data_IF_070521194901
#
_entry.id   IF_070521194901
#
_cell.length_a   1.000
_cell.length_b   1.000
_cell.length_c   1.000
_cell.angle_alpha   90.00
_cell.angle_beta   90.00
_cell.angle_gamma   90.00
#
_symmetry.space_group_name_H-M   'P 1'
#
loop_
_entity.id
_entity.type
_entity.pdbx_description
1 polymer ?
#
# COMPACT_ATOMS: atom_id res chain seq x y z
N UNK A 1 -17.23 27.46 -1.53
CA UNK A 1 -17.31 28.92 -1.72
C UNK A 1 -18.35 29.15 -0.96
N UNK A 2 -19.47 28.34 -0.78
CA UNK A 2 -20.51 28.97 0.07
C UNK A 2 -20.16 29.18 1.51
N UNK A 3 -19.34 28.49 2.03
CA UNK A 3 -18.76 28.58 3.49
C UNK A 3 -18.32 30.35 4.06
N UNK A 4 -17.43 30.32 2.53
CA UNK A 4 -16.91 32.06 2.73
C UNK A 4 -18.15 32.99 2.65
N UNK A 5 -19.27 32.20 2.51
CA UNK A 5 -20.18 33.50 1.97
C UNK A 5 -21.07 33.89 3.39
N UNK A 6 -21.37 32.72 3.78
CA UNK A 6 -22.32 32.41 5.34
C UNK A 6 -21.65 33.12 6.39
N UNK A 7 -19.86 33.16 6.70
CA UNK A 7 -19.53 33.28 7.84
C UNK A 7 -18.67 32.17 8.85
N UNK A 8 -19.30 31.48 8.20
CA UNK A 8 -19.59 30.17 8.92
C UNK A 8 -18.09 28.91 8.93
N UNK A 9 -17.17 29.87 8.91
CA UNK A 9 -15.89 29.05 8.73
C UNK A 9 -15.11 28.62 10.15
N UNK A 10 -16.30 28.09 11.19
CA UNK A 10 -15.74 27.64 12.33
C UNK A 10 -14.73 26.22 12.22
N UNK A 11 -13.81 26.09 13.35
CA UNK A 11 -12.80 24.66 13.40
C UNK A 11 -13.30 23.66 13.05
N UNK A 12 -14.55 23.14 13.62
CA UNK A 12 -15.49 21.97 13.30
C UNK A 12 -15.85 21.47 11.76
N UNK A 13 -16.13 23.03 11.06
CA UNK A 13 -16.48 22.97 9.65
C UNK A 13 -15.45 22.57 8.81
N UNK A 14 -13.76 22.81 9.25
CA UNK A 14 -12.48 22.45 8.91
C UNK A 14 -12.27 21.16 9.10
N UNK A 15 -11.96 20.48 9.97
CA UNK A 15 -12.42 19.07 11.13
C UNK A 15 -13.02 18.44 9.83
N UNK A 16 -14.55 18.77 9.60
CA UNK A 16 -15.38 18.08 9.13
C UNK A 16 -14.90 17.80 7.56
N UNK A 17 -14.42 19.14 6.44
CA UNK A 17 -13.53 18.69 5.49
C UNK A 17 -12.68 17.80 5.25
N UNK A 18 -11.81 18.18 6.20
CA UNK A 18 -10.23 17.23 6.23
C UNK A 18 -11.17 15.51 6.34
N UNK A 19 -12.01 15.50 7.39
CA UNK A 19 -12.55 14.36 7.52
C UNK A 19 -12.94 13.31 6.11
N UNK A 20 -13.47 14.24 5.67
CA UNK A 20 -13.96 13.38 4.42
C UNK A 20 -13.25 13.16 3.15
N UNK A 21 -12.74 14.08 2.62
CA UNK A 21 -11.24 14.14 2.00
C UNK A 21 -10.28 13.02 2.42
N UNK A 22 -10.34 12.73 3.63
CA UNK A 22 -9.45 11.77 3.94
C UNK A 22 -10.13 10.44 3.65
N UNK A 23 -11.66 10.03 4.10
CA UNK A 23 -12.95 8.82 3.56
C UNK A 23 -12.13 8.74 2.02
N UNK A 24 -12.87 9.62 1.64
CA UNK A 24 -12.40 9.97 -0.42
C UNK A 24 -11.10 9.25 -0.95
N UNK A 25 -9.89 9.78 -0.01
CA UNK A 25 -8.79 9.39 -0.74
C UNK A 25 -8.76 7.72 -0.19
N UNK A 26 -9.15 7.16 1.19
CA UNK A 26 -9.07 5.85 0.90
C UNK A 26 -9.91 4.70 0.16
N UNK A 27 -11.00 5.61 -0.22
CA UNK A 27 -11.56 4.94 -1.33
C UNK A 27 -11.32 4.86 -2.67
N UNK A 28 -10.48 6.20 -2.86
CA UNK A 28 -10.16 5.80 -4.46
C UNK A 28 -8.70 4.80 -4.03
N UNK A 29 -7.67 4.45 -3.13
CA UNK A 29 -6.93 3.71 -3.09
C UNK A 29 -7.55 1.97 -3.27
N UNK A 30 -8.39 1.97 -2.58
CA UNK A 30 -9.00 0.65 -2.95
C UNK A 30 -9.43 0.38 -4.41
N UNK A 31 -10.35 1.14 -4.80
CA UNK A 31 -10.60 1.39 -6.24
C UNK A 31 -9.46 1.97 -7.36
N UNK A 32 -8.40 2.20 -6.85
CA UNK A 32 -7.39 1.88 -7.78
C UNK A 32 -6.30 0.59 -7.40
N UNK A 33 -6.52 0.18 -6.40
CA UNK A 33 -5.69 -1.73 -6.00
C UNK A 33 -6.96 -2.58 -6.65
N UNK A 34 -8.16 -2.15 -7.01
CA UNK A 34 -9.61 -3.17 -7.97
C UNK A 34 -8.92 -2.84 -9.30
N UNK A 35 -8.70 -1.38 -9.70
CA UNK A 35 -8.26 -1.47 -10.94
C UNK A 35 -7.24 -2.02 -11.90
N UNK A 36 -6.26 -2.17 -10.13
CA UNK A 36 -4.80 -2.67 -11.03
C UNK A 36 -4.58 -4.22 -10.69
N UNK A 37 -5.40 -4.48 -9.63
CA UNK A 37 -5.02 -6.02 -9.57
C UNK A 37 -4.31 -6.30 -8.77
N UNK A 38 -4.26 -5.29 -7.95
CA UNK A 38 -3.00 -5.72 -6.48
C UNK A 38 -3.48 -6.39 -5.40
N UNK A 39 -4.97 -6.71 -5.18
CA UNK A 39 -5.76 -7.76 -4.37
C UNK A 39 -5.30 -7.46 -2.78
N UNK A 40 -5.16 -8.24 -1.89
CA UNK A 40 -5.18 -8.70 -0.61
C UNK A 40 -3.12 -8.68 -0.70
N UNK A 41 -2.92 -7.80 -1.02
CA UNK A 41 -1.03 -7.48 -1.27
C UNK A 41 -0.72 -6.67 -0.52
N UNK A 42 0.92 -7.03 0.19
CA UNK A 42 1.80 -5.73 1.09
C UNK A 42 1.68 -4.15 -0.42
N UNK A 43 1.23 -4.15 -1.56
CA UNK A 43 1.36 -3.30 -1.94
C UNK A 43 -0.05 -2.26 -2.22
N UNK A 44 -0.81 -2.88 -2.21
CA UNK A 44 -2.17 -2.65 -1.31
C UNK A 44 -2.40 -1.59 -0.16
N UNK A 45 -1.63 -2.23 0.85
CA UNK A 45 -1.17 -1.92 2.32
C UNK A 45 -0.46 -1.03 2.26
N UNK A 46 1.15 -0.79 1.49
CA UNK A 46 1.71 0.33 1.60
C UNK A 46 1.03 1.83 0.47
N UNK A 47 0.36 1.01 -0.61
CA UNK A 47 -0.64 2.97 -0.93
C UNK A 47 -1.22 3.01 -0.08
N UNK A 48 -2.03 2.58 0.76
CA UNK A 48 -3.16 3.00 1.61
C UNK A 48 -2.68 3.71 2.95
N UNK A 49 -1.30 3.53 3.41
CA UNK A 49 -0.38 3.55 4.58
C UNK A 49 0.24 5.16 3.75
N UNK A 50 1.29 5.17 2.47
CA UNK A 50 1.56 6.33 1.82
C UNK A 50 0.73 7.67 1.68
N UNK A 51 -0.59 7.18 1.15
CA UNK A 51 -1.71 8.08 0.72
C UNK A 51 -1.56 8.86 2.14
N UNK A 52 -2.50 7.81 2.96
CA UNK A 52 -2.83 8.43 4.71
C UNK A 52 -1.57 9.20 4.89
N UNK A 53 -0.32 8.94 5.10
CA UNK A 53 0.68 9.64 5.18
C UNK A 53 0.74 11.14 4.91
N UNK A 54 0.70 10.84 3.07
CA UNK A 54 0.97 12.22 2.07
C UNK A 54 -0.42 13.02 2.93
N UNK A 55 -1.62 12.57 3.13
CA UNK A 55 -2.36 13.25 4.01
C UNK A 55 -2.21 14.67 5.14
N UNK A 56 -1.50 13.42 5.80
CA UNK A 56 -1.41 13.41 7.64
C UNK A 56 -0.43 14.87 7.64
N UNK A 57 0.85 14.40 6.56
CA UNK A 57 1.51 15.62 6.25
C UNK A 57 1.37 16.78 5.74
N UNK A 58 0.62 16.81 4.84
CA UNK A 58 -0.20 17.98 4.17
C UNK A 58 -0.85 18.82 5.22
N UNK A 59 -1.95 17.94 5.95
CA UNK A 59 -2.57 19.00 7.44
C UNK A 59 -1.74 19.20 8.09
N UNK A 60 -0.67 18.62 8.35
CA UNK A 60 0.48 19.40 9.63
C UNK A 60 1.28 20.77 8.90
N UNK A 61 1.81 20.67 7.40
CA UNK A 61 1.63 21.64 6.73
C UNK A 61 1.19 22.80 7.06
N UNK A 62 -0.42 22.67 6.71
CA UNK A 62 -1.39 23.76 6.82
C UNK A 62 -1.08 24.61 8.21
N UNK A 63 -1.54 22.91 9.16
CA UNK A 63 -1.70 23.93 10.38
C UNK A 63 -0.62 24.47 11.25
N UNK A 64 0.78 24.24 10.82
CA UNK A 64 1.61 25.15 11.29
C UNK A 64 1.81 26.79 10.35
N UNK A 65 1.50 26.29 9.18
CA UNK A 65 1.91 27.46 8.01
C UNK A 65 0.52 27.98 8.07
N UNK A 66 -0.88 27.98 8.54
CA UNK A 66 -2.15 28.36 8.15
C UNK A 66 -2.05 29.01 6.40
N UNK A 67 -1.40 28.22 5.82
CA UNK A 67 -1.93 28.43 3.95
C UNK A 67 -2.04 26.77 3.84
N UNK A 68 -2.94 26.51 3.11
CA UNK A 68 -2.65 25.54 2.03
C UNK A 68 -1.72 25.63 0.84
N UNK A 69 -0.42 25.44 0.79
CA UNK A 69 0.40 25.26 -0.33
C UNK A 69 0.35 23.98 -0.99
N UNK A 70 -0.51 24.24 -1.75
CA UNK A 70 -0.56 23.20 -2.52
C UNK A 70 0.74 23.65 -3.79
N UNK A 71 1.88 22.99 -3.64
CA UNK A 71 2.96 23.53 -4.36
C UNK A 71 3.08 22.84 -5.59
N UNK A 72 3.98 22.87 -6.66
CA UNK A 72 4.23 22.47 -8.22
C UNK A 72 4.16 20.42 -8.13
N UNK A 73 4.17 20.09 -7.05
CA UNK A 73 4.42 18.61 -6.68
C UNK A 73 4.13 18.30 -5.33
N UNK A 74 2.19 18.81 -4.58
CA UNK A 74 1.95 18.35 -3.77
C UNK A 74 1.71 17.21 -2.96
N UNK A 75 1.64 15.94 -4.16
CA UNK A 75 1.22 14.95 -4.09
C UNK A 75 0.11 14.35 -4.17
N UNK A 76 -0.67 14.56 -3.38
CA UNK A 76 -2.24 14.55 -4.04
C UNK A 76 -2.59 15.10 -5.16
N UNK A 77 -2.39 15.94 -6.13
CA UNK A 77 -2.48 16.32 -7.43
C UNK A 77 -2.17 15.69 -8.42
N UNK A 78 -0.85 15.40 -8.27
CA UNK A 78 0.59 13.70 -9.24
C UNK A 78 -0.56 12.56 -8.51
N UNK A 79 -1.16 12.35 -7.63
CA UNK A 79 -2.32 10.96 -7.03
C UNK A 79 -3.22 11.02 -8.23
N UNK A 80 -3.94 12.23 -8.26
CA UNK A 80 -5.18 12.02 -8.82
C UNK A 80 -5.09 12.07 -10.30
N UNK A 81 -4.20 13.23 -11.05
CA UNK A 81 -3.76 12.55 -12.04
C UNK A 81 -3.40 11.31 -12.43
N UNK A 82 -2.59 10.55 -11.69
CA UNK A 82 -2.07 9.19 -12.07
C UNK A 82 -3.15 8.59 -11.63
N UNK A 83 -4.23 8.37 -11.23
CA UNK A 83 -5.25 7.61 -11.02
C UNK A 83 -6.08 7.66 -12.44
N UNK A 84 -6.27 9.11 -12.70
CA UNK A 84 -7.05 9.20 -14.16
C UNK A 84 -6.75 8.50 -14.88
N UNK A 85 -5.25 8.94 -15.28
CA UNK A 85 -4.48 8.06 -16.47
C UNK A 85 -4.45 6.56 -16.18
N UNK A 86 -4.17 6.08 -15.49
CA UNK A 86 -4.85 4.58 -14.94
C UNK A 86 -6.15 3.56 -14.91
N UNK A 87 -6.86 4.63 -14.80
CA UNK A 87 -8.21 4.39 -14.96
C UNK A 87 -8.64 4.58 -16.97
N UNK A 88 -8.16 5.42 -17.38
CA UNK A 88 -8.38 5.37 -18.74
C UNK A 88 -7.52 4.42 -19.53
N UNK A 89 -6.34 4.45 -18.94
CA UNK A 89 -5.81 3.22 -19.55
C UNK A 89 -6.48 1.70 -19.34
N UNK A 90 -6.51 1.86 -18.54
CA UNK A 90 -7.36 -0.25 -18.03
C UNK A 90 -8.72 0.40 -18.81
N UNK A 91 -9.33 0.69 -18.92
CA UNK A 91 -10.01 0.99 -20.12
C UNK A 91 -10.22 0.94 -21.44
N UNK A 92 -9.17 1.42 -21.97
CA UNK A 92 -8.70 1.22 -23.42
C UNK A 92 -7.82 0.06 -23.35
N UNK A 93 -7.36 -0.78 -22.16
CA UNK A 93 -6.77 -1.72 -22.77
C UNK A 93 -6.92 -3.16 -21.96
N UNK A 94 -8.44 -3.14 -21.74
CA UNK A 94 -9.60 -3.87 -21.61
C UNK A 94 -9.30 -5.06 -20.09
N UNK A 95 -8.52 -4.06 -19.13
CA UNK A 95 -8.24 -5.03 -17.96
C UNK A 95 -7.34 -4.94 -17.00
N UNK A 96 -7.06 -4.97 -16.49
CA UNK A 96 -6.19 -4.67 -15.30
C UNK A 96 -4.58 -5.72 -15.23
N UNK A 97 -4.86 -6.97 -15.89
CA UNK A 97 -3.58 -7.75 -16.14
C UNK A 97 -2.59 -6.92 -17.02
N UNK A 98 -3.45 -5.95 -17.67
CA UNK A 98 -2.18 -4.77 -18.08
C UNK A 98 -0.69 -4.53 -17.54
N UNK A 99 -1.31 -4.37 -16.20
CA UNK A 99 -0.37 -3.50 -14.99
C UNK A 99 0.64 -4.66 -14.71
N UNK A 100 0.38 -5.81 -14.86
CA UNK A 100 1.45 -6.69 -14.55
C UNK A 100 2.70 -6.97 -15.74
N UNK A 101 2.71 -6.47 -16.46
CA UNK A 101 3.41 -6.57 -17.63
C UNK A 101 4.44 -5.54 -17.33
N UNK A 102 5.77 -5.97 -17.54
CA UNK A 102 6.83 -5.59 -17.82
C UNK A 102 6.98 -4.03 -18.58
N UNK A 103 7.22 -2.84 -17.63
CA UNK A 103 6.69 -1.96 -17.80
C UNK A 103 7.90 -0.80 -18.79
N UNK A 104 9.15 -1.53 -18.94
CA UNK A 104 10.06 -1.11 -19.73
C UNK A 104 10.13 -1.40 -21.01
N UNK A 105 10.02 -2.83 -21.06
CA UNK A 105 9.52 -3.59 -22.43
C UNK A 105 8.14 -2.69 -23.11
N UNK A 106 6.80 -2.86 -22.39
CA UNK A 106 5.69 -2.46 -22.99
C UNK A 106 5.87 -1.04 -23.68
N UNK A 107 6.63 -0.15 -22.64
CA UNK A 107 6.82 0.91 -23.31
C UNK A 107 7.81 1.43 -24.75
N UNK A 108 8.80 0.29 -25.20
CA UNK A 108 9.82 -0.04 -26.15
C UNK A 108 10.91 0.19 -26.09
N UNK A 109 11.28 0.38 -24.65
CA UNK A 109 12.73 0.33 -24.13
C UNK A 109 13.68 -0.68 -25.34
N UNK A 110 14.76 -0.03 -26.07
CA UNK A 110 15.53 -0.74 -26.69
C UNK A 110 16.03 -2.31 -25.76
N UNK A 111 16.25 -3.43 -26.82
CA UNK A 111 16.85 -4.44 -25.83
C UNK A 111 18.18 -4.19 -26.38
N UNK A 112 18.79 -3.47 -26.10
CA UNK A 112 20.00 -3.12 -26.53
C UNK A 112 20.43 -2.34 -24.48
N UNK A 113 19.18 -1.22 -25.22
CA UNK A 113 19.39 -0.79 -23.10
C UNK A 113 18.86 -1.77 -22.07
N UNK A 114 18.25 -2.50 -22.22
CA UNK A 114 17.57 -3.47 -21.31
C UNK A 114 18.69 -4.70 -21.16
N UNK A 115 19.45 -5.06 -21.58
CA UNK A 115 20.94 -5.43 -21.31
C UNK A 115 21.47 -5.07 -20.68
N UNK A 116 21.49 -3.86 -20.28
CA UNK A 116 23.03 -3.11 -19.27
C UNK A 116 22.21 -3.29 -18.37
N UNK A 117 20.66 -3.48 -17.73
CA UNK A 117 19.96 -3.18 -16.99
C UNK A 117 20.09 -4.11 -16.22
N UNK A 118 20.32 -4.75 -14.67
CA UNK A 118 20.05 -5.66 -13.86
C UNK A 118 18.31 -6.51 -14.50
N UNK A 119 18.49 -7.69 -14.56
CA UNK A 119 17.26 -8.57 -14.67
C UNK A 119 16.11 -8.05 -13.66
N UNK A 120 16.24 -7.71 -12.46
CA UNK A 120 15.90 -7.36 -11.34
C UNK A 120 14.97 -6.05 -11.66
N UNK A 121 15.54 -5.11 -12.62
CA UNK A 121 14.81 -3.66 -12.85
C UNK A 121 14.24 -3.88 -14.23
N UNK A 122 14.76 -4.30 -15.38
CA UNK A 122 14.32 -4.31 -16.57
C UNK A 122 12.69 -5.41 -16.55
N UNK A 123 12.29 -6.28 -15.47
CA UNK A 123 11.46 -7.07 -15.71
C UNK A 123 10.23 -6.46 -14.39
N UNK A 124 10.56 -5.21 -14.16
CA UNK A 124 9.37 -4.90 -12.86
C UNK A 124 8.54 -4.59 -13.55
N UNK A 125 6.81 -5.03 -13.12
CA UNK A 125 5.96 -4.70 -13.83
C UNK A 125 5.62 -2.72 -13.32
N UNK A 126 4.34 -2.43 -14.16
CA UNK A 126 3.98 -1.12 -13.98
C UNK A 126 3.45 -0.82 -12.31
N UNK A 127 3.14 -1.98 -11.74
CA UNK A 127 2.45 -1.92 -10.25
C UNK A 127 3.98 -1.61 -9.49
N UNK A 128 5.16 -2.67 -9.51
CA UNK A 128 6.09 -2.14 -8.97
C UNK A 128 6.69 -0.46 -9.57
N UNK A 129 6.56 0.10 -10.58
CA UNK A 129 6.87 1.12 -10.85
C UNK A 129 6.11 2.11 -10.15
N UNK A 130 4.88 2.13 -10.21
CA UNK A 130 3.88 3.25 -9.36
C UNK A 130 4.22 3.09 -7.98
N UNK A 131 4.53 2.14 -7.45
CA UNK A 131 5.17 2.01 -5.97
C UNK A 131 6.22 2.85 -5.57
N UNK A 132 7.11 2.67 -6.43
CA UNK A 132 8.87 3.73 -6.51
C UNK A 132 8.57 4.94 -6.43
N UNK A 133 7.63 5.10 -7.64
CA UNK A 133 7.19 6.57 -8.44
C UNK A 133 6.23 6.99 -6.68
N UNK A 134 5.46 6.61 -5.98
CA UNK A 134 4.50 7.40 -5.13
C UNK A 134 5.90 7.12 -3.82
N UNK A 135 6.74 6.37 -3.67
CA UNK A 135 7.33 6.49 -2.62
C UNK A 135 8.34 7.94 -2.60
N UNK A 136 8.71 8.03 -3.85
CA UNK A 136 9.47 9.03 -4.47
C UNK A 136 8.80 10.72 -4.12
N UNK A 137 7.71 10.33 -4.80
CA UNK A 137 6.61 11.87 -4.19
C UNK A 137 6.69 12.08 -3.10
N UNK A 138 6.36 10.87 -2.04
CA UNK A 138 5.67 10.89 -0.73
C UNK A 138 6.98 11.52 0.22
N UNK A 139 8.57 10.97 -0.27
CA UNK A 139 9.23 11.25 0.56
C UNK A 139 9.57 13.25 -0.06
N UNK A 140 9.44 13.60 -1.39
CA UNK A 140 9.79 14.48 -1.43
C UNK A 140 8.90 15.85 -1.04
N UNK A 141 7.28 15.33 -1.07
CA UNK A 141 6.73 15.99 -0.80
C UNK A 141 6.88 16.30 0.45
N UNK A 142 6.74 15.30 1.46
CA UNK A 142 7.15 14.84 2.96
C UNK A 142 8.31 16.43 3.14
N UNK A 143 9.66 16.31 2.80
CA UNK A 143 10.99 16.98 2.98
C UNK A 143 10.56 18.36 2.56
N UNK A 144 9.93 19.01 1.90
CA UNK A 144 9.04 19.61 1.20
C UNK A 144 8.57 20.70 2.45
N UNK A 145 7.32 20.08 2.39
CA UNK A 145 6.56 20.44 3.71
C UNK A 145 7.07 20.60 4.87
N UNK A 146 8.11 19.88 5.38
CA UNK A 146 8.79 20.14 6.66
C UNK A 146 9.84 21.61 6.61
N UNK A 147 10.82 21.72 5.14
CA UNK A 147 11.61 23.10 4.87
C UNK A 147 10.22 24.02 4.79
N UNK A 148 9.24 23.72 4.19
CA UNK A 148 7.91 24.66 4.65
C UNK A 148 7.93 25.36 5.63
N UNK A 149 7.07 24.52 6.61
CA UNK A 149 7.21 24.75 7.71
C UNK A 149 8.18 25.40 8.38
N UNK A 150 9.66 24.75 8.19
CA UNK A 150 10.35 25.22 9.20
C UNK A 150 10.55 27.00 8.75
N UNK A 151 10.87 27.20 7.64
CA UNK A 151 10.97 28.44 6.58
C UNK A 151 10.23 29.60 7.54
N UNK A 152 9.09 29.23 7.53
CA UNK A 152 7.71 29.89 8.03
C UNK A 152 7.72 30.42 9.11
N UNK A 153 8.05 29.15 10.20
CA UNK A 153 8.21 29.64 11.23
C UNK A 153 9.56 30.52 11.83
N UNK A 154 10.63 30.30 11.16
CA UNK A 154 11.89 31.13 11.31
C UNK A 154 11.28 32.40 10.98
N UNK A 155 10.60 32.80 9.86
CA UNK A 155 10.65 34.06 9.48
C UNK A 155 9.46 34.52 10.44
N UNK A 156 8.54 34.21 11.28
CA UNK A 156 7.58 34.54 12.62
C UNK A 156 8.68 34.43 13.66
N UNK A 157 10.09 34.00 13.39
CA UNK A 157 10.55 34.22 14.97
C UNK A 157 9.96 32.77 15.93
N UNK A 158 9.68 32.19 15.03
CA UNK A 158 8.93 30.81 16.31
C UNK A 158 10.09 29.95 16.45
N UNK A 159 9.73 29.26 17.60
CA UNK A 159 10.63 27.62 17.64
C UNK A 159 10.73 26.17 16.89
N UNK A 160 11.49 26.23 15.98
CA UNK A 160 11.53 25.36 14.39
C UNK A 160 11.15 23.93 14.68
N UNK A 161 11.23 23.25 16.01
CA UNK A 161 11.31 21.99 16.58
C UNK A 161 9.84 21.94 17.07
N UNK A 162 9.26 22.33 17.89
CA UNK A 162 8.22 22.35 18.00
C UNK A 162 7.39 21.44 17.14
N UNK A 163 6.89 21.86 15.32
CA UNK A 163 6.13 21.05 14.67
C UNK A 163 6.85 19.79 14.26
N UNK A 164 8.18 19.50 14.23
CA UNK A 164 8.81 18.30 14.41
C UNK A 164 8.04 16.82 15.68
N UNK A 165 7.58 17.67 16.61
CA UNK A 165 7.32 16.80 17.39
C UNK A 165 5.64 16.41 17.12
N UNK A 166 4.95 17.08 16.41
CA UNK A 166 3.54 16.87 15.53
C UNK A 166 3.83 15.84 14.34
N UNK A 167 5.11 15.50 14.27
CA UNK A 167 5.25 14.34 13.06
C UNK A 167 5.45 12.88 14.03
N UNK A 168 5.65 13.01 15.22
CA UNK A 168 5.74 11.89 16.12
C UNK A 168 4.35 10.72 15.90
N UNK A 169 2.98 11.36 16.30
CA UNK A 169 1.67 10.33 15.87
C UNK A 169 2.33 9.94 14.55
N UNK A 170 2.62 10.46 13.09
CA UNK A 170 2.53 9.26 11.91
C UNK A 170 3.62 8.52 12.19
N UNK A 171 4.76 8.82 12.75
CA UNK A 171 6.12 7.54 12.81
C UNK A 171 5.40 6.01 13.71
N UNK A 172 4.89 6.97 15.11
CA UNK A 172 4.59 5.95 15.81
C UNK A 172 3.46 5.05 15.48
N UNK A 173 2.09 5.04 14.71
CA UNK A 173 1.34 4.78 14.02
C UNK A 173 2.24 3.73 12.92
N UNK A 174 3.31 4.25 12.20
CA UNK A 174 3.65 3.42 11.40
C UNK A 174 4.31 2.48 12.32
N UNK A 175 5.25 2.77 13.15
CA UNK A 175 5.48 1.62 14.33
C UNK A 175 5.05 0.93 14.51
N UNK A 176 3.79 1.18 14.94
CA UNK A 176 2.63 0.45 15.75
C UNK A 176 1.81 -0.35 15.09
N UNK A 177 1.63 -0.29 13.70
CA UNK A 177 1.24 -0.88 12.52
C UNK A 177 2.03 -2.18 12.22
N UNK A 178 3.23 -1.48 11.73
CA UNK A 178 4.44 -2.48 11.62
C UNK A 178 4.65 -3.51 12.48
N UNK A 179 4.66 -3.57 13.35
CA UNK A 179 4.49 -4.21 15.04
C UNK A 179 3.83 -5.37 14.87
N UNK A 180 2.53 -4.52 14.86
CA UNK A 180 1.04 -5.86 15.24
C UNK A 180 0.78 -6.39 14.23
N UNK A 181 0.93 -6.30 12.58
CA UNK A 181 1.57 -7.11 11.90
C UNK A 181 2.53 -7.90 12.03
N UNK A 182 3.64 -7.80 12.55
CA UNK A 182 4.97 -8.67 12.58
C UNK A 182 4.22 -9.83 13.77
N UNK A 183 3.62 -8.93 14.65
CA UNK A 183 3.40 -10.33 15.62
C UNK A 183 1.82 -10.96 14.77
N UNK A 184 1.23 -10.29 14.66
CA UNK A 184 0.10 -11.43 14.12
C UNK A 184 0.54 -12.45 13.09
N UNK A 185 1.44 -11.88 12.32
CA UNK A 185 2.21 -12.82 11.83
C UNK A 185 2.61 -14.32 12.47
N UNK A 186 3.47 -13.69 13.04
CA UNK A 186 4.43 -14.79 14.46
C UNK A 186 3.52 -15.98 15.22
N UNK A 187 2.71 -15.39 15.29
CA UNK A 187 1.31 -15.93 16.02
C UNK A 187 1.13 -17.09 14.81
N UNK A 188 0.37 -15.91 14.16
CA UNK A 188 -0.07 -17.02 13.20
C UNK A 188 0.70 -18.42 12.44
N UNK A 189 1.79 -17.92 12.19
CA UNK A 189 3.07 -19.13 11.52
C UNK A 189 3.60 -20.29 12.60
N UNK A 190 2.51 -19.98 14.25
CA UNK A 190 3.80 -20.38 15.30
C UNK A 190 4.96 -20.25 15.30
N UNK A 191 5.25 -19.44 14.86
CA UNK A 191 6.48 -19.10 15.38
C UNK A 191 7.23 -17.61 16.23
N UNK A 192 7.05 -18.28 17.44
CA UNK A 192 7.39 -16.99 18.71
C UNK A 192 8.94 -16.26 18.23
N UNK A 193 8.69 -15.20 17.88
CA UNK A 193 10.00 -14.41 17.43
C UNK A 193 10.33 -13.89 18.53
N UNK A 194 10.50 -14.23 19.86
CA UNK A 194 11.07 -13.77 20.74
C UNK A 194 11.05 -14.68 21.92
N UNK A 195 10.55 -16.30 22.09
CA UNK A 195 11.16 -17.14 22.77
C UNK A 195 10.80 -18.84 21.79
N UNK A 196 12.23 -19.59 22.10
CA UNK A 196 12.06 -20.54 21.09
C UNK A 196 10.87 -21.74 22.13
N UNK A 197 9.49 -21.85 21.08
CA UNK A 197 8.58 -22.70 21.36
C UNK A 197 9.07 -23.99 22.07
N UNK A 198 9.73 -24.74 21.23
CA UNK A 198 10.50 -26.12 21.39
C UNK A 198 11.86 -26.20 21.56
N UNK A 199 12.96 -25.68 23.06
CA UNK A 199 13.88 -25.59 23.43
C UNK A 199 14.40 -27.41 23.33
N UNK A 200 15.59 -27.49 22.28
CA UNK A 200 16.13 -28.73 22.45
C UNK A 200 16.75 -28.82 23.67
N UNK A 201 16.07 -30.51 23.81
CA UNK A 201 16.47 -30.79 24.93
C UNK A 201 17.42 -32.34 24.72
N UNK A 202 18.97 -32.34 25.02
CA UNK A 202 19.41 -34.04 24.14
C UNK A 202 18.60 -34.72 24.96
N UNK A 203 18.50 -35.72 24.20
CA UNK A 203 18.13 -36.68 24.56
C UNK A 203 16.23 -37.17 24.39
N UNK A 204 15.84 -36.14 24.49
CA UNK A 204 14.56 -36.29 24.03
C UNK A 204 14.15 -37.36 22.51
N UNK A 205 13.25 -37.56 22.49
CA UNK A 205 12.62 -38.92 21.27
C UNK A 205 11.61 -37.93 20.61
N UNK A 206 11.46 -37.55 19.05
CA UNK A 206 10.93 -37.52 18.26
C UNK A 206 9.39 -37.74 18.72
N UNK A 207 8.57 -37.52 19.34
CA UNK A 207 6.63 -37.87 19.08
C UNK A 207 6.62 -38.00 17.80
N UNK A 208 5.92 -39.28 16.79
CA UNK A 208 5.62 -39.20 15.77
C UNK A 208 4.83 -39.05 15.37
N UNK A 209 5.09 -38.57 13.49
CA UNK A 209 3.55 -37.25 12.97
C UNK A 209 2.48 -37.91 13.42
N UNK A 210 1.52 -37.16 13.73
CA UNK A 210 0.19 -37.77 13.77
C UNK A 210 -0.10 -38.02 12.06
N UNK A 211 -0.33 -39.54 11.70
CA UNK A 211 -0.52 -39.45 10.52
C UNK A 211 -2.46 -38.98 9.89
N UNK A 212 -2.33 -38.31 9.29
CA UNK A 212 -4.14 -37.78 9.14
C UNK A 212 -4.43 -38.13 8.22
N UNK A 213 -5.29 -39.36 8.39
CA UNK A 213 -6.50 -40.43 8.06
C UNK A 213 -6.59 -39.69 6.96
N UNK A 214 -6.64 -39.07 5.21
CA UNK A 214 -7.32 -38.63 4.64
C UNK A 214 -8.53 -39.23 3.96
N UNK A 215 -10.00 -39.90 4.89
CA UNK A 215 -10.28 -40.31 4.12
C UNK A 215 -11.60 -39.81 2.50
N UNK A 216 -10.69 -40.06 1.57
CA UNK A 216 -11.07 -40.16 0.74
C UNK A 216 -12.71 -40.70 0.63
N UNK A 217 -13.69 -40.21 0.02
CA UNK A 217 -15.07 -40.46 -0.28
C UNK A 217 -14.77 -40.70 -1.90
N UNK A 218 -14.60 -41.88 -2.28
CA UNK A 218 -14.74 -41.92 -4.13
C UNK A 218 -16.52 -41.99 -3.94
N UNK A 219 -16.69 -40.99 -4.95
CA UNK A 219 -18.31 -40.97 -5.34
C UNK A 219 -17.83 -41.15 -7.06
N UNK A 220 -18.24 -42.50 -7.21
CA UNK A 220 -18.16 -42.85 -9.02
C UNK A 220 -18.49 -44.42 -9.09
N UNK A 221 -19.89 -44.68 -8.04
CA UNK A 221 -20.89 -45.58 -8.73
C UNK A 221 -22.11 -45.23 -9.40
N UNK A 222 -21.83 -44.93 -10.64
CA UNK A 222 -22.44 -44.12 -11.93
C UNK A 222 -22.25 -44.67 -13.29
N UNK A 223 -22.08 -45.87 -14.17
CA UNK A 223 -22.39 -46.22 -15.19
C UNK A 223 -21.75 -47.69 -15.73
N UNK A 224 -22.78 -47.69 -16.39
CA UNK A 224 -22.61 -49.48 -17.48
C UNK A 224 -22.16 -50.69 -16.92
N UNK A 225 -23.11 -51.83 -17.30
CA UNK A 225 -22.84 -53.25 -17.58
C UNK A 225 -22.26 -53.14 -18.86
N UNK A 226 -21.77 -54.45 -18.46
CA UNK A 226 -21.38 -54.85 -19.99
C UNK A 226 -20.70 -56.62 -19.64
N UNK A 227 -21.56 -56.87 -20.72
CA UNK A 227 -21.24 -58.99 -20.49
C UNK A 227 -19.85 -58.99 -21.47
N UNK A 228 -19.36 -59.90 -20.80
CA UNK A 228 -18.67 -61.26 -22.02
C UNK A 228 -17.77 -62.15 -21.03
N UNK A 229 -18.28 -63.13 -20.89
CA UNK A 229 -18.22 -64.48 -21.35
C UNK A 229 -16.70 -64.93 -21.96
N UNK A 230 -16.13 -66.05 -21.52
CA UNK A 230 -15.15 -66.68 -22.60
C UNK A 230 -13.50 -66.85 -21.59
N UNK A 231 -12.61 -67.21 -21.30
CA UNK A 231 -12.37 -68.86 -20.80
C UNK A 231 -12.24 -69.37 -19.34
N UNK A 232 -11.71 -70.38 -19.03
CA UNK A 232 -12.01 -71.89 -19.46
C UNK A 232 -12.71 -72.71 -18.44
#
# INVERSE_FOLDING_TARGET
MYRRRTGQSGPLGELFDHGVDACNTALEVLIFAGATNLGQSWLTVLTLFGSALTFYVQTWDEYYTQTLTLGIISGPVEGILTLCAVYATTAIKGGASFWHKPMLATLGVPASVLSILPASVSNLPFTSWYIIYGAVVLLFSTLTSILNVMHIRRRRNLNVYKPLLGLFPAVATWLLVTFDVITTICDYMDIWCLTIKHPYVEGAEAEPAKVIKTTVVDTNDNHSAACHEIES
#
